data_IF_271558227242
#
_entry.id   IF_271558227242
#
_cell.length_a   1.000
_cell.length_b   1.000
_cell.length_c   1.000
_cell.angle_alpha   90.00
_cell.angle_beta   90.00
_cell.angle_gamma   90.00
#
_symmetry.space_group_name_H-M   'P 1'
#
loop_
_entity.id
_entity.type
_entity.pdbx_description
1 polymer ?
#
# COMPACT_ATOMS: atom_id res chain seq x y z
N UNK A 1 19.11 -8.50 13.66
CA UNK A 1 18.77 -7.58 14.42
C UNK A 1 18.11 -6.45 14.04
N UNK A 2 16.58 -5.81 14.16
CA UNK A 2 16.36 -5.07 13.32
C UNK A 2 16.70 -3.65 14.48
N UNK A 3 17.30 -3.13 13.58
CA UNK A 3 18.21 -1.24 14.35
C UNK A 3 16.74 -0.94 15.21
N UNK A 4 17.37 0.09 16.22
CA UNK A 4 16.15 0.76 16.95
C UNK A 4 15.67 1.66 16.34
N UNK A 5 15.84 2.31 15.33
CA UNK A 5 15.12 3.13 14.41
C UNK A 5 14.18 2.45 13.47
N UNK A 6 14.32 1.28 13.38
CA UNK A 6 13.36 -0.21 12.74
C UNK A 6 12.14 -0.09 13.46
N UNK A 7 12.86 -0.66 15.08
CA UNK A 7 11.70 -1.09 16.00
C UNK A 7 11.02 0.12 16.09
N UNK A 8 11.18 1.14 16.06
CA UNK A 8 10.60 2.49 16.10
C UNK A 8 9.28 2.76 15.13
N UNK A 9 9.77 2.65 14.46
CA UNK A 9 9.14 2.68 12.95
C UNK A 9 7.77 1.88 12.50
N UNK A 10 8.21 0.24 12.75
CA UNK A 10 7.18 -0.88 13.25
C UNK A 10 6.20 -0.51 14.21
N UNK A 11 6.80 0.03 15.65
CA UNK A 11 5.86 0.47 16.60
C UNK A 11 4.90 1.17 16.53
N UNK A 12 5.60 2.67 15.71
CA UNK A 12 3.94 3.63 14.81
C UNK A 12 3.79 3.08 13.91
N UNK A 13 4.02 2.49 12.42
CA UNK A 13 3.24 1.72 11.57
C UNK A 13 2.10 1.26 12.47
N UNK A 14 2.22 0.09 13.27
CA UNK A 14 1.41 -0.82 14.14
C UNK A 14 0.67 -0.20 14.90
N UNK A 15 0.49 1.27 15.58
CA UNK A 15 0.03 2.19 16.36
C UNK A 15 -1.20 2.72 15.22
N UNK A 16 -0.33 3.18 14.28
CA UNK A 16 -1.45 4.09 13.01
C UNK A 16 -2.09 2.30 12.25
N UNK A 17 -1.97 1.86 12.07
CA UNK A 17 -2.74 1.05 11.28
C UNK A 17 -4.07 0.34 12.22
N UNK A 18 -3.42 0.28 13.62
CA UNK A 18 -4.27 -0.62 14.59
C UNK A 18 -5.38 0.79 14.71
N UNK A 19 -5.18 2.25 14.57
CA UNK A 19 -6.34 3.35 14.38
C UNK A 19 -6.99 3.33 13.68
N UNK A 20 -6.72 3.46 11.90
CA UNK A 20 -7.00 3.65 10.69
C UNK A 20 -7.46 2.50 10.51
N UNK A 21 -7.48 1.18 11.05
CA UNK A 21 -8.26 0.01 10.43
C UNK A 21 -9.73 -0.04 10.69
N UNK A 22 -9.65 -0.12 12.27
CA UNK A 22 -11.00 0.15 13.18
C UNK A 22 -12.09 1.20 12.14
N UNK A 23 -11.49 2.14 11.73
CA UNK A 23 -11.92 3.56 11.21
C UNK A 23 -12.39 3.22 10.01
N UNK A 24 -11.18 2.98 8.95
CA UNK A 24 -11.82 1.76 7.68
C UNK A 24 -13.19 1.06 7.61
N UNK A 25 -13.11 0.75 8.57
CA UNK A 25 -14.86 -0.04 8.79
C UNK A 25 -15.78 0.58 8.83
N UNK A 26 -16.04 1.98 9.19
CA UNK A 26 -16.90 2.94 9.82
C UNK A 26 -17.35 3.58 8.77
N UNK A 27 -18.37 4.26 8.64
CA UNK A 27 -19.23 5.56 7.78
C UNK A 27 -17.76 6.55 8.09
N UNK A 28 -16.93 6.62 8.70
CA UNK A 28 -16.64 8.05 9.17
C UNK A 28 -15.05 7.63 8.26
N UNK A 29 -14.81 6.73 6.97
CA UNK A 29 -13.97 6.67 5.98
C UNK A 29 -13.43 7.28 5.29
N UNK A 30 -13.86 8.79 5.19
CA UNK A 30 -14.08 10.10 4.12
C UNK A 30 -12.57 10.66 4.98
N UNK A 31 -13.02 10.69 6.54
CA UNK A 31 -11.88 11.13 7.22
C UNK A 31 -10.28 10.82 7.13
N UNK A 32 -10.53 9.36 7.07
CA UNK A 32 -9.30 8.76 6.70
C UNK A 32 -8.68 8.51 5.49
N UNK A 33 -9.32 8.80 4.26
CA UNK A 33 -9.06 9.30 2.95
C UNK A 33 -8.13 10.55 3.14
N UNK A 34 -8.31 11.63 3.75
CA UNK A 34 -8.24 13.31 3.84
C UNK A 34 -6.65 12.77 4.85
N UNK A 35 -6.29 12.45 6.03
CA UNK A 35 -5.32 12.28 6.50
C UNK A 35 -4.68 11.39 5.75
N UNK A 36 -4.84 9.77 5.39
CA UNK A 36 -3.66 9.48 4.40
C UNK A 36 -3.07 10.00 3.58
N UNK A 37 -3.84 10.89 2.82
CA UNK A 37 -3.34 12.09 2.09
C UNK A 37 -2.36 13.10 2.06
N UNK A 38 -3.00 13.49 3.16
CA UNK A 38 -2.08 14.37 4.32
C UNK A 38 -0.43 13.44 4.93
N UNK A 39 -0.83 12.67 5.55
CA UNK A 39 0.05 11.66 6.00
C UNK A 39 1.22 11.62 4.63
N UNK A 40 1.23 11.00 3.56
CA UNK A 40 1.83 10.76 2.30
C UNK A 40 2.32 12.13 1.96
N UNK A 41 1.77 13.34 1.78
CA UNK A 41 2.55 14.40 1.93
C UNK A 41 3.24 14.81 2.38
N UNK A 42 3.59 14.46 3.74
CA UNK A 42 3.83 15.01 4.92
C UNK A 42 5.34 14.13 4.52
N UNK A 43 5.42 12.63 4.35
CA UNK A 43 6.04 11.52 4.21
C UNK A 43 7.22 12.08 3.10
N UNK A 44 6.32 12.57 2.03
CA UNK A 44 7.05 12.54 0.73
C UNK A 44 8.15 13.55 1.07
N UNK A 45 7.62 15.06 1.68
CA UNK A 45 8.47 15.94 1.88
C UNK A 45 9.71 15.64 2.79
N UNK A 46 9.47 15.29 4.29
CA UNK A 46 10.19 14.41 4.67
C UNK A 46 11.43 13.71 4.11
N UNK A 47 11.04 12.43 3.40
CA UNK A 47 11.71 11.21 3.14
C UNK A 47 12.21 11.99 1.60
N UNK A 48 12.20 13.36 1.32
CA UNK A 48 12.82 13.69 -0.08
C UNK A 48 12.29 12.97 -1.35
N UNK A 49 11.23 12.84 -1.46
CA UNK A 49 10.63 11.41 -2.48
C UNK A 49 10.74 12.02 -3.67
N UNK A 50 10.92 11.66 -4.61
CA UNK A 50 10.97 11.69 -6.30
C UNK A 50 10.29 11.27 -7.63
N UNK A 51 9.84 12.00 -8.07
CA UNK A 51 9.23 11.21 -9.34
C UNK A 51 9.91 10.31 -9.84
N UNK A 52 9.13 9.68 -10.44
CA UNK A 52 10.09 8.66 -11.24
C UNK A 52 10.01 8.30 -12.57
N UNK A 53 10.51 7.63 -13.55
CA UNK A 53 10.11 7.55 -14.62
C UNK A 53 9.74 6.10 -15.47
N UNK A 54 10.14 4.98 -14.50
CA UNK A 54 10.08 3.57 -14.54
C UNK A 54 9.55 3.41 -13.54
N UNK A 55 8.47 2.15 -13.68
CA UNK A 55 7.66 1.38 -12.71
C UNK A 55 9.09 0.60 -11.86
N UNK A 56 10.08 0.14 -12.10
CA UNK A 56 11.09 -0.33 -11.01
C UNK A 56 11.41 0.56 -10.15
N UNK A 57 11.84 1.41 -10.53
CA UNK A 57 12.22 2.93 -9.84
C UNK A 57 11.14 3.68 -9.03
N UNK A 58 9.86 3.39 -9.21
CA UNK A 58 8.64 3.72 -8.35
C UNK A 58 8.58 2.44 -7.40
N UNK A 59 8.52 0.97 -7.55
CA UNK A 59 8.72 0.24 -6.72
C UNK A 59 9.77 0.19 -6.05
N UNK A 60 10.77 0.44 -6.11
CA UNK A 60 12.12 0.54 -5.54
C UNK A 60 11.70 1.94 -4.52
N UNK A 61 11.24 3.03 -4.82
CA UNK A 61 11.13 4.36 -4.23
C UNK A 61 10.11 4.23 -3.15
N UNK A 62 8.78 3.53 -3.80
CA UNK A 62 7.99 3.38 -2.70
C UNK A 62 8.43 2.42 -1.21
N UNK A 63 9.34 1.61 -1.84
CA UNK A 63 9.93 0.59 -0.72
C UNK A 63 10.76 1.52 0.46
N UNK A 64 11.75 2.16 -0.18
CA UNK A 64 12.50 3.43 0.26
C UNK A 64 11.55 4.11 1.13
N UNK A 65 10.24 4.86 0.40
CA UNK A 65 9.77 5.67 1.74
C UNK A 65 8.77 4.99 2.76
N UNK A 66 8.69 3.88 2.98
CA UNK A 66 8.87 2.90 4.00
C UNK A 66 9.15 2.67 5.27
N UNK A 67 10.48 2.85 4.66
CA UNK A 67 12.13 2.44 5.14
C UNK A 67 12.02 0.73 6.15
N UNK A 68 11.44 0.18 5.37
CA UNK A 68 10.68 -0.96 6.34
C UNK A 68 10.68 -2.13 5.03
N UNK A 69 11.57 -2.57 4.55
CA UNK A 69 12.23 -3.30 3.06
C UNK A 69 11.57 -4.49 3.37
N UNK A 70 11.71 -5.19 4.68
CA UNK A 70 11.68 -6.53 4.78
C UNK A 70 10.31 -6.60 4.37
N UNK A 71 9.31 -5.84 4.92
CA UNK A 71 8.20 -6.16 4.15
C UNK A 71 7.70 -5.81 3.07
N UNK A 72 8.10 -4.77 2.17
CA UNK A 72 8.17 -4.26 1.09
C UNK A 72 8.69 -4.94 -0.25
N UNK A 73 8.11 -6.38 -0.47
CA UNK A 73 9.16 -7.12 -1.40
C UNK A 73 8.26 -6.93 -2.99
N UNK A 74 9.90 -6.82 -3.98
CA UNK A 74 9.62 -6.97 -5.27
C UNK A 74 9.55 -7.85 -5.67
N UNK A 75 8.52 -8.52 -6.12
CA UNK A 75 8.64 -10.12 -6.78
C UNK A 75 9.29 -10.18 -8.19
N UNK A 76 8.38 -9.03 -9.22
CA UNK A 76 9.24 -9.20 -10.42
C UNK A 76 8.58 -7.69 -11.43
N UNK A 77 9.36 -7.72 -12.28
CA UNK A 77 8.97 -6.31 -12.96
C UNK A 77 9.22 -6.92 -14.65
N UNK A 78 8.18 -6.94 -15.06
CA UNK A 78 7.69 -7.45 -16.89
C UNK A 78 6.37 -6.20 -17.13
N UNK A 79 6.27 -6.44 -18.59
CA UNK A 79 5.45 -5.48 -19.13
C UNK A 79 5.20 -4.23 -18.27
N UNK A 80 6.07 -3.24 -18.27
CA UNK A 80 5.85 -1.86 -17.65
C UNK A 80 5.01 -2.25 -16.34
N UNK A 81 5.11 -3.26 -15.60
CA UNK A 81 4.25 -3.41 -14.14
C UNK A 81 4.98 -4.08 -13.40
N UNK A 82 5.32 -3.51 -12.27
CA UNK A 82 6.33 -3.80 -11.21
C UNK A 82 5.12 -4.51 -10.16
N UNK A 83 5.34 -5.68 -9.53
CA UNK A 83 4.70 -6.49 -9.22
C UNK A 83 5.67 -6.70 -7.48
N UNK A 84 4.56 -6.86 -6.12
CA UNK A 84 5.31 -6.56 -4.52
C UNK A 84 4.11 -7.28 -4.26
N UNK A 85 5.20 -7.40 -2.68
CA UNK A 85 4.39 -8.24 -1.68
C UNK A 85 4.35 -7.43 -0.77
N UNK A 86 3.21 -7.41 -0.02
CA UNK A 86 3.36 -6.33 1.37
C UNK A 86 3.34 -7.87 2.65
N UNK A 87 3.97 -7.98 3.57
CA UNK A 87 4.39 -8.71 4.76
C UNK A 87 3.83 -7.95 5.99
N UNK A 88 3.45 -6.73 6.08
CA UNK A 88 3.60 -6.12 7.57
C UNK A 88 2.08 -6.46 7.59
N UNK A 89 2.31 -6.65 9.50
CA UNK A 89 1.04 -7.06 10.30
C UNK A 89 -0.34 -6.28 9.70
N UNK A 90 -1.57 -6.53 9.60
CA UNK A 90 -2.59 -5.55 9.24
C UNK A 90 -3.71 -5.77 10.12
N UNK A 91 -4.42 -5.03 10.45
CA UNK A 91 -5.41 -4.87 11.03
C UNK A 91 -6.97 -6.01 10.98
N UNK A 92 -6.70 -5.52 9.28
CA UNK A 92 -7.86 -5.82 8.48
C UNK A 92 -7.82 -7.39 8.37
N UNK A 93 -6.18 -7.89 8.47
CA UNK A 93 -6.18 -9.34 7.58
C UNK A 93 -7.19 -10.83 8.51
N UNK A 94 -7.62 -11.07 7.55
CA UNK A 94 -9.20 -12.32 7.61
C UNK A 94 -10.52 -11.54 8.26
N UNK A 95 -10.58 -10.15 8.35
CA UNK A 95 -11.91 -9.49 8.22
C UNK A 95 -13.13 -9.40 7.24
N UNK A 96 -12.36 -10.05 6.20
CA UNK A 96 -13.60 -10.27 5.24
C UNK A 96 -13.81 -8.99 4.09
N UNK A 97 -13.71 -7.75 4.83
CA UNK A 97 -14.03 -6.30 4.12
C UNK A 97 -12.80 -6.15 3.55
N UNK A 98 -12.75 -6.70 2.40
CA UNK A 98 -11.69 -6.04 1.26
C UNK A 98 -11.67 -4.53 0.53
N UNK A 99 -13.43 -4.08 1.01
CA UNK A 99 -13.56 -2.72 0.92
C UNK A 99 -12.65 -1.55 1.24
N UNK A 100 -12.62 -2.42 3.25
CA UNK A 100 -11.90 -1.30 3.72
C UNK A 100 -10.75 -1.52 3.44
N UNK A 101 -9.75 -2.57 3.28
CA UNK A 101 -8.35 -2.57 2.88
C UNK A 101 -7.98 -1.58 1.90
N UNK A 102 -9.24 -1.66 0.67
CA UNK A 102 -9.11 -0.57 -0.37
C UNK A 102 -8.71 0.71 0.00
N UNK A 103 -9.84 1.28 1.10
CA UNK A 103 -9.59 2.24 1.67
C UNK A 103 -8.58 2.57 2.54
N UNK A 104 -8.10 1.80 3.39
CA UNK A 104 -7.01 1.67 4.17
C UNK A 104 -5.61 1.91 3.31
N UNK A 105 -5.79 1.18 1.97
CA UNK A 105 -4.18 1.97 1.24
C UNK A 105 -4.36 3.14 0.02
N UNK A 106 -5.03 3.85 0.47
CA UNK A 106 -5.34 4.91 -0.13
C UNK A 106 -3.81 5.76 0.42
N UNK A 107 -3.25 5.50 1.89
CA UNK A 107 -1.75 6.11 1.60
C UNK A 107 -0.70 5.72 1.15
N UNK A 108 -1.01 4.56 0.85
CA UNK A 108 0.30 4.00 -0.53
C UNK A 108 -0.01 4.19 -2.23
N UNK A 109 -1.47 4.36 -2.45
CA UNK A 109 -1.84 5.26 -3.32
C UNK A 109 -1.28 6.44 -3.59
N UNK A 110 -1.82 7.36 -2.14
CA UNK A 110 -1.27 8.62 -2.39
C UNK A 110 0.70 8.76 -2.94
N UNK A 111 1.39 8.22 -2.28
CA UNK A 111 2.47 8.36 -2.41
C UNK A 111 2.99 7.87 -3.67
N UNK A 112 2.38 6.70 -3.93
CA UNK A 112 3.03 6.26 -5.76
C UNK A 112 2.34 7.69 -6.46
N UNK A 113 1.29 8.02 -6.73
CA UNK A 113 0.78 8.51 -7.62
C UNK A 113 1.38 10.08 -7.49
N UNK A 114 2.63 10.49 -6.82
CA UNK A 114 3.65 11.58 -6.53
C UNK A 114 4.89 11.29 -7.38
N UNK A 115 4.86 10.22 -6.89
CA UNK A 115 5.94 8.83 -8.10
C UNK A 115 5.94 9.23 -9.79
N UNK A 116 4.56 9.20 -10.11
CA UNK A 116 3.82 9.30 -11.14
C UNK A 116 3.50 8.17 -11.18
N UNK A 117 3.06 7.20 -10.21
CA UNK A 117 2.46 6.03 -10.22
C UNK A 117 1.05 5.11 -10.14
N UNK A 118 0.34 4.52 -10.38
CA UNK A 118 -1.05 3.85 -9.96
C UNK A 118 -0.59 2.81 -8.84
N UNK A 119 -0.69 2.35 -7.61
CA UNK A 119 -1.08 1.42 -7.30
C UNK A 119 -2.27 0.92 -7.07
N UNK A 120 -2.33 -1.14 -7.46
CA UNK A 120 -3.69 -1.61 -7.90
C UNK A 120 -3.21 -3.32 -6.68
N UNK A 121 -3.78 -3.04 -5.73
CA UNK A 121 -4.11 -4.24 -4.65
C UNK A 121 -4.50 -5.40 -5.87
N UNK A 122 -4.00 -6.66 -6.11
CA UNK A 122 -4.28 -7.55 -6.56
C UNK A 122 -5.16 -8.78 -5.60
N UNK A 123 -3.99 -8.96 -4.68
CA UNK A 123 -4.80 -9.81 -3.74
C UNK A 123 -4.61 -9.18 -2.05
N UNK A 124 -5.78 -8.98 -1.27
CA UNK A 124 -5.62 -8.70 0.25
C UNK A 124 -5.91 -9.89 1.03
N UNK A 125 -5.09 -9.92 1.75
CA UNK A 125 -5.15 -10.36 3.27
C UNK A 125 -6.25 -9.76 4.02
N UNK A 126 -7.53 -9.29 3.86
CA UNK A 126 -8.60 -8.66 4.32
C UNK A 126 -9.81 -10.07 3.77
N UNK A 127 -9.00 -10.34 2.51
CA UNK A 127 -10.11 -11.86 2.62
C UNK A 127 -9.43 -12.79 2.98
N UNK A 128 -10.17 -13.46 3.84
CA UNK A 128 -9.33 -14.80 4.52
C UNK A 128 -9.11 -16.07 3.65
N UNK A 129 -8.93 -15.99 2.58
CA UNK A 129 -9.00 -17.03 1.39
C UNK A 129 -7.18 -16.70 1.25
N UNK A 130 -6.65 -15.39 1.16
CA UNK A 130 -5.57 -14.89 1.05
C UNK A 130 -4.70 -15.18 2.08
N UNK A 131 -3.58 -15.99 1.47
CA UNK A 131 -2.42 -16.81 2.90
C UNK A 131 -1.19 -15.68 2.28
N UNK A 132 -0.51 -15.63 3.63
CA UNK A 132 1.09 -14.97 3.31
C UNK A 132 1.04 -13.76 3.68
N UNK A 133 0.84 -13.16 1.84
CA UNK A 133 1.25 -11.64 1.96
C UNK A 133 -0.14 -10.75 1.27
N UNK A 134 -0.27 -9.39 1.44
CA UNK A 134 -0.97 -9.07 0.07
C UNK A 134 0.12 -9.10 -1.24
N UNK A 135 -0.43 -9.13 -2.16
CA UNK A 135 -0.19 -8.78 -3.63
C UNK A 135 -0.30 -7.43 -4.27
N UNK A 136 0.41 -6.91 -4.72
CA UNK A 136 0.16 -5.59 -5.20
C UNK A 136 0.62 -5.42 -6.66
N UNK A 137 0.43 -4.46 -7.59
CA UNK A 137 1.22 -4.19 -8.77
C UNK A 137 0.98 -2.71 -8.80
N UNK A 138 2.52 -1.80 -9.47
CA UNK A 138 2.70 -0.93 -9.54
C UNK A 138 2.68 -0.43 -11.04
N UNK A 139 1.85 0.11 -11.76
CA UNK A 139 2.22 1.01 -12.98
C UNK A 139 1.86 1.99 -13.39
N UNK A 140 2.38 3.41 -14.52
CA UNK A 140 2.58 3.83 -14.76
C UNK A 140 1.14 4.87 -14.25
N UNK A 141 1.21 6.36 -13.80
CA UNK A 141 -0.25 7.06 -13.78
C UNK A 141 -0.85 7.26 -15.11
N UNK A 142 -2.43 6.80 -15.36
CA UNK A 142 -3.05 6.67 -16.45
C UNK A 142 -2.83 5.64 -17.37
N UNK A 143 -2.01 4.61 -16.87
CA UNK A 143 -2.17 3.59 -17.60
C UNK A 143 -3.40 3.04 -18.06
N UNK A 144 -3.74 2.82 -19.82
CA UNK A 144 -4.92 2.52 -20.02
C UNK A 144 -5.22 1.08 -20.18
N UNK A 145 -4.14 0.33 -19.86
CA UNK A 145 -4.70 -1.16 -19.60
C UNK A 145 -5.42 -1.71 -18.23
N UNK A 146 -6.60 -2.71 -18.50
CA UNK A 146 -7.23 -3.12 -17.52
C UNK A 146 -7.45 -4.31 -17.24
N UNK A 147 -6.30 -5.39 -17.38
CA UNK A 147 -5.76 -6.73 -17.33
C UNK A 147 -5.55 -7.07 -15.88
N UNK A 148 -5.36 -6.04 -14.84
CA UNK A 148 -5.33 -5.97 -13.30
C UNK A 148 -6.42 -5.72 -13.03
N UNK A 149 -6.99 -6.68 -12.22
CA UNK A 149 -8.48 -6.62 -11.49
C UNK A 149 -8.12 -6.23 -10.20
N UNK A 150 -8.61 -5.22 -9.43
CA UNK A 150 -8.23 -5.00 -8.00
C UNK A 150 -8.96 -5.70 -6.76
N UNK A 151 -8.55 -6.33 -6.03
CA UNK A 151 -9.49 -7.40 -5.03
C UNK A 151 -10.51 -7.05 -4.89
N UNK A 152 -11.22 -5.44 -4.53
CA UNK A 152 -12.04 -4.63 -4.11
C UNK A 152 -12.88 -4.97 -5.10
N UNK A 153 -12.87 -5.15 -6.38
CA UNK A 153 -14.01 -5.84 -7.45
C UNK A 153 -14.38 -6.89 -7.50
N UNK A 154 -13.02 -7.84 -7.32
CA UNK A 154 -13.48 -9.33 -6.82
C UNK A 154 -13.95 -9.81 -5.87
N UNK A 155 -13.87 -9.19 -4.41
CA UNK A 155 -14.52 -9.45 -3.61
C UNK A 155 -15.97 -9.53 -3.39
N UNK A 156 -16.73 -8.82 -4.12
CA UNK A 156 -18.08 -8.71 -4.28
C UNK A 156 -18.67 -9.80 -5.30
N UNK A 157 -18.10 -10.67 -5.54
CA UNK A 157 -18.69 -12.27 -6.46
C UNK A 157 -18.87 -13.08 -6.07
#
# INVERSE_FOLDING_TARGET
MASTQEEKTIAFYKRVNGTTGPIALTRAHWLTRRIARFLAAFTWRKKNGTPQDTVSAMATEWRRLFGLERFWKIDRVEDETAYAEIHFPCSLEGTGDVAACHRLMEYDRALLKKMGGDLIVLESRADPRVKGCCKVAIRKHADARTDLVPAHETAAS
#
